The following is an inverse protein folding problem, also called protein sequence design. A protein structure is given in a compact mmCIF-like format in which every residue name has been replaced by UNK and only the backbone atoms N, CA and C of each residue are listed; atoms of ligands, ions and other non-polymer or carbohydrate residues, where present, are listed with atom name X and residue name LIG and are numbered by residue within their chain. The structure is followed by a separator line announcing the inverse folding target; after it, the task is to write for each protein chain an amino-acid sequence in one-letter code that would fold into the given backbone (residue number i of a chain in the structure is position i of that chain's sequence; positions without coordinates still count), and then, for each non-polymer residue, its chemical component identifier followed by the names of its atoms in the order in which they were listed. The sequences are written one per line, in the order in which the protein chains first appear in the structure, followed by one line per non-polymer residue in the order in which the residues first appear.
data_IF_851277760892
#
_entry.id   IF_851277760892
#
_cell.length_a   1.000
_cell.length_b   1.000
_cell.length_c   1.000
_cell.angle_alpha   90.00
_cell.angle_beta   90.00
_cell.angle_gamma   90.00
#
_symmetry.space_group_name_H-M   'P 1'
#
loop_
_entity.id
_entity.type
_entity.pdbx_description
1 polymer ?
#
# COMPACT_ATOMS: atom_id res chain seq x y z
N UNK A 1 -28.80 0.30 4.95
CA UNK A 1 -27.48 0.22 4.69
C UNK A 1 -27.07 0.23 3.86
N UNK A 2 -25.82 0.86 3.53
CA UNK A 2 -24.97 1.05 2.16
C UNK A 2 -23.48 0.30 2.12
N UNK A 3 -23.21 0.08 1.40
CA UNK A 3 -21.17 -0.47 1.55
C UNK A 3 -20.69 0.76 1.33
N UNK A 4 -19.71 1.46 1.58
CA UNK A 4 -19.20 2.68 1.56
C UNK A 4 -17.23 2.38 1.84
N UNK A 5 -16.87 2.89 1.22
CA UNK A 5 -15.64 3.42 1.30
C UNK A 5 -15.06 4.80 1.46
N UNK A 6 -14.05 4.58 2.89
CA UNK A 6 -13.76 5.82 3.56
C UNK A 6 -12.28 6.36 2.65
N UNK A 7 -12.72 7.61 2.19
CA UNK A 7 -11.46 8.73 1.55
C UNK A 7 -10.91 9.05 2.48
N UNK A 8 -11.08 9.63 3.58
CA UNK A 8 -10.71 10.46 4.62
C UNK A 8 -11.21 9.41 6.40
N UNK A 9 -10.16 10.20 7.15
CA UNK A 9 -10.43 9.44 8.41
C UNK A 9 -11.88 10.68 8.74
N UNK A 10 -12.19 9.68 9.01
CA UNK A 10 -13.64 9.56 10.28
C UNK A 10 -14.32 8.94 11.27
N UNK A 11 -14.12 9.32 12.64
CA UNK A 11 -14.63 8.68 13.66
C UNK A 11 -13.88 7.66 13.99
N UNK A 12 -14.46 6.68 13.77
CA UNK A 12 -13.32 5.20 14.41
C UNK A 12 -13.06 4.82 13.04
N UNK A 13 -13.43 4.71 11.86
CA UNK A 13 -13.22 4.19 10.34
C UNK A 13 -11.70 5.54 9.93
N UNK A 14 -10.57 4.89 9.33
CA UNK A 14 -9.79 5.15 8.82
C UNK A 14 -9.57 5.25 7.46
N UNK A 15 -8.91 6.21 6.65
CA UNK A 15 -9.15 6.32 5.14
C UNK A 15 -8.65 4.70 4.85
N UNK A 16 -9.64 4.24 3.88
CA UNK A 16 -9.16 2.64 2.86
C UNK A 16 -9.98 1.58 3.73
N UNK A 17 -11.21 1.82 4.88
CA UNK A 17 -11.76 0.96 6.12
C UNK A 17 -13.04 1.11 5.11
N UNK A 18 -13.68 0.16 4.93
CA UNK A 18 -15.08 -0.08 4.33
C UNK A 18 -16.05 -0.50 5.39
N UNK A 19 -17.18 0.20 5.73
CA UNK A 19 -18.33 -0.14 6.25
C UNK A 19 -19.52 -0.30 5.53
N UNK A 20 -20.83 -0.67 6.65
CA UNK A 20 -22.36 -0.70 5.98
C UNK A 20 -22.40 0.48 7.04
N UNK A 21 -22.97 1.54 6.84
CA UNK A 21 -23.93 2.58 6.88
C UNK A 21 -25.26 3.00 6.57
N UNK A 22 -25.98 3.56 7.63
CA UNK A 22 -27.40 3.97 7.30
C UNK A 22 -27.57 5.26 5.76
N UNK A 23 -28.35 5.01 4.78
CA UNK A 23 -28.42 5.57 4.01
C UNK A 23 -28.48 7.22 4.27
N UNK A 24 -29.00 7.74 4.95
CA UNK A 24 -29.17 9.00 5.53
C UNK A 24 -27.55 9.60 5.49
N UNK A 25 -26.50 9.15 6.68
CA UNK A 25 -25.08 9.39 6.96
C UNK A 25 -24.69 9.24 6.11
N UNK A 26 -24.69 7.98 4.95
CA UNK A 26 -24.04 7.90 3.84
C UNK A 26 -24.32 9.14 2.76
N UNK A 27 -25.13 9.22 2.60
CA UNK A 27 -25.52 10.64 1.83
C UNK A 27 -24.69 12.00 2.14
N UNK A 28 -24.77 12.56 3.28
CA UNK A 28 -24.07 13.18 4.02
C UNK A 28 -22.67 13.05 4.17
N UNK A 29 -21.70 11.99 4.01
CA UNK A 29 -20.97 11.75 4.21
C UNK A 29 -20.34 11.88 2.57
N UNK A 30 -21.13 11.29 1.57
CA UNK A 30 -20.88 11.07 0.30
C UNK A 30 -20.49 12.62 0.13
N UNK A 31 -21.45 13.66 0.15
CA UNK A 31 -21.81 14.65 -0.09
C UNK A 31 -20.96 15.80 0.19
N UNK A 32 -19.73 15.29 1.65
CA UNK A 32 -18.55 15.85 1.92
C UNK A 32 -17.92 15.39 1.64
N UNK A 33 -17.63 14.60 0.64
CA UNK A 33 -16.79 14.41 0.09
C UNK A 33 -15.54 13.05 0.98
N UNK A 34 -15.99 12.75 1.95
CA UNK A 34 -15.19 12.07 3.29
C UNK A 34 -15.42 10.41 2.77
N UNK A 35 -16.94 10.22 1.79
CA UNK A 35 -16.70 8.41 1.72
C UNK A 35 -16.97 8.09 0.05
N UNK A 36 -17.09 6.76 -0.40
CA UNK A 36 -17.43 6.77 -1.59
C UNK A 36 -18.23 5.50 -1.94
N UNK A 37 -19.40 5.80 -2.73
CA UNK A 37 -20.03 4.19 -2.97
C UNK A 37 -19.32 2.95 -3.26
N UNK A 38 -19.52 1.83 -2.67
CA UNK A 38 -18.25 0.90 -2.71
C UNK A 38 -18.06 0.55 -4.28
N UNK A 39 -19.46 0.81 -5.13
CA UNK A 39 -19.54 0.32 -6.49
C UNK A 39 -18.53 1.33 -7.12
N UNK A 40 -18.97 2.97 -7.03
CA UNK A 40 -18.52 3.30 -7.79
C UNK A 40 -16.77 3.81 -6.89
N UNK A 41 -16.27 3.20 -6.48
CA UNK A 41 -14.88 3.36 -5.97
C UNK A 41 -13.96 1.98 -6.51
N UNK A 42 -15.28 0.89 -6.77
CA UNK A 42 -14.56 -0.49 -7.92
C UNK A 42 -14.43 0.28 -9.48
N UNK A 43 -15.67 0.86 -9.48
CA UNK A 43 -15.80 1.02 -11.17
C UNK A 43 -14.10 1.78 -11.13
N UNK A 44 -13.94 2.99 -10.32
CA UNK A 44 -12.67 4.06 -10.52
C UNK A 44 -11.46 3.52 -10.35
N UNK A 45 -11.26 2.16 -9.10
CA UNK A 45 -10.26 1.91 -9.38
C UNK A 45 -9.72 0.56 -10.54
N UNK A 46 -10.71 0.02 -11.03
CA UNK A 46 -11.15 -1.26 -11.91
C UNK A 46 -11.02 -0.75 -13.27
N UNK A 47 -11.23 0.48 -13.49
CA UNK A 47 -11.14 1.79 -14.90
C UNK A 47 -10.04 2.41 -14.56
N UNK A 48 -8.91 2.04 -13.88
CA UNK A 48 -7.19 2.46 -14.56
C UNK A 48 -6.75 1.41 -15.30
N UNK A 49 -6.83 1.47 -16.34
CA UNK A 49 -5.86 0.30 -17.52
C UNK A 49 -4.26 0.28 -17.25
N UNK A 50 -4.31 1.76 -16.72
CA UNK A 50 -2.72 2.29 -16.58
C UNK A 50 -2.01 1.84 -15.34
N UNK A 51 -2.92 1.51 -13.95
CA UNK A 51 -2.31 1.42 -12.93
C UNK A 51 -1.07 0.14 -12.82
N UNK A 52 0.26 0.98 -12.70
CA UNK A 52 1.22 -0.31 -12.47
C UNK A 52 0.82 -0.97 -11.37
N UNK A 53 1.05 -2.35 -11.69
CA UNK A 53 0.66 -3.21 -10.46
C UNK A 53 2.03 -3.04 -9.41
N UNK A 54 1.65 -3.15 -8.15
CA UNK A 54 2.23 -2.24 -6.90
C UNK A 54 3.31 -3.12 -6.75
N UNK A 55 4.60 -2.17 -7.50
CA UNK A 55 5.95 -2.39 -7.39
C UNK A 55 6.18 -2.92 -5.91
N UNK A 56 6.80 -4.10 -5.83
CA UNK A 56 6.76 -4.70 -4.57
C UNK A 56 8.14 -3.76 -4.09
N UNK A 57 8.07 -3.44 -2.92
CA UNK A 57 9.09 -2.67 -2.63
C UNK A 57 10.95 -3.68 -2.64
N UNK A 58 11.06 -3.00 -3.62
CA UNK A 58 12.73 -3.40 -4.50
C UNK A 58 13.64 -3.48 -2.88
N UNK A 59 13.71 -4.33 -2.31
CA UNK A 59 14.55 -4.60 -1.57
C UNK A 59 16.29 -4.16 -1.88
N UNK A 60 16.54 -2.68 -1.14
CA UNK A 60 18.00 -2.23 -1.60
C UNK A 60 19.08 -3.18 -1.08
N UNK A 61 19.25 -3.78 -2.26
CA UNK A 61 20.93 -4.93 -1.77
C UNK A 61 21.64 -4.35 -1.01
N UNK A 62 22.04 -4.23 0.03
CA UNK A 62 22.72 -3.17 0.96
C UNK A 62 24.29 -4.17 1.01
N UNK A 63 25.09 -3.94 -0.01
CA UNK A 63 26.69 -4.69 0.18
C UNK A 63 27.15 -4.43 1.18
N UNK A 64 26.52 -4.37 2.57
CA UNK A 64 27.45 -4.39 3.24
C UNK A 64 28.86 -5.35 3.53
N UNK A 65 29.96 -4.76 3.71
CA UNK A 65 31.18 -5.96 3.64
C UNK A 65 31.14 -6.28 4.99
N UNK A 66 30.39 -8.42 5.11
CA UNK A 66 30.46 -9.12 6.27
C UNK A 66 31.50 -9.40 6.71
N UNK A 67 32.18 -9.98 7.94
CA UNK A 67 33.57 -10.78 8.22
C UNK A 67 33.46 -11.92 7.74
N UNK A 68 32.03 -12.09 6.49
CA UNK A 68 32.57 -13.50 5.62
C UNK A 68 32.83 -12.61 4.32
N UNK A 69 33.00 -11.81 3.48
CA UNK A 69 33.74 -11.30 2.54
C UNK A 69 35.03 -10.75 3.02
N UNK A 70 35.25 -10.49 4.06
CA UNK A 70 36.38 -9.92 4.65
C UNK A 70 37.53 -11.38 5.04
N UNK A 71 36.92 -12.73 5.54
CA UNK A 71 37.62 -13.86 5.17
C UNK A 71 37.97 -15.09 4.45
N UNK A 72 36.95 -13.80 2.93
CA UNK A 72 37.32 -14.46 1.75
C UNK A 72 38.29 -13.97 1.21
N UNK A 73 38.49 -12.60 0.99
CA UNK A 73 39.47 -11.79 0.45
C UNK A 73 41.12 -12.01 1.05
N UNK A 74 41.10 -12.44 2.73
CA UNK A 74 42.13 -12.81 3.00
C UNK A 74 42.39 -14.33 2.79
N UNK A 75 41.63 -15.21 2.65
CA UNK A 75 41.94 -16.40 1.86
C UNK A 75 42.56 -16.44 0.66
N UNK A 76 41.86 -15.61 -0.56
CA UNK A 76 42.79 -15.27 -1.96
C UNK A 76 44.05 -14.77 -1.74
N UNK A 77 44.40 -13.60 -1.21
CA UNK A 77 45.37 -13.50 -0.90
C UNK A 77 46.81 -13.95 -0.26
N UNK A 78 45.92 -15.31 0.60
CA UNK A 78 46.81 -16.48 1.32
C UNK A 78 47.55 -17.24 0.03
N UNK A 79 46.51 -17.57 -1.10
CA UNK A 79 46.58 -18.60 -2.05
C UNK A 79 47.60 -17.90 -2.95
N UNK A 80 47.52 -17.20 -3.29
CA UNK A 80 47.66 -15.88 -4.63
C UNK A 80 48.90 -15.13 -4.56
N UNK A 81 49.54 -14.94 -3.17
CA UNK A 81 50.92 -14.57 -2.91
C UNK A 81 51.81 -15.47 -2.68
#
# INVERSE_FOLDING_TARGET
MLHVYFIKDYKEYKKGDQANIGRQEASVLHFNGMIEMYTEHIERIGNEPDRPEPEKPKRKSINKETAVSRRAEKREKAVNG
#
